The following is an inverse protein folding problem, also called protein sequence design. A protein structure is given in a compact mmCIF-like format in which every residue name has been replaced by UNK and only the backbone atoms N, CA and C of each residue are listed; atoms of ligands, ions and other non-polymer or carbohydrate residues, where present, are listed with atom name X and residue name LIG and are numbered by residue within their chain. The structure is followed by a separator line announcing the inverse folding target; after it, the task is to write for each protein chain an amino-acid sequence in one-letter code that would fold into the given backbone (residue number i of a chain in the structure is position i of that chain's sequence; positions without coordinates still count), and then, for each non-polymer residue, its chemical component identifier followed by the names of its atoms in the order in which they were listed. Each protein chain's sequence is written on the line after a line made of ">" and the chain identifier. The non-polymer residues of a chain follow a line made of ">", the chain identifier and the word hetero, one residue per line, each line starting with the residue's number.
data_IF_443118723334
#
_entry.id   IF_443118723334
#
_cell.length_a   1.000
_cell.length_b   1.000
_cell.length_c   1.000
_cell.angle_alpha   90.00
_cell.angle_beta   90.00
_cell.angle_gamma   90.00
#
_symmetry.space_group_name_H-M   'P 1'
#
loop_
_entity.id
_entity.type
_entity.pdbx_description
1 polymer ?
#
# COMPACT_ATOMS: atom_id res chain seq x y z
N UNK A 1 -0.09 -8.70 -20.09
CA UNK A 1 -1.30 -8.25 -19.21
C UNK A 1 -2.26 -7.10 -19.40
N UNK A 2 -2.97 -7.55 -19.29
CA UNK A 2 -4.26 -6.20 -19.87
C UNK A 2 -4.73 -6.04 -18.59
N UNK A 3 -5.36 -4.67 -18.48
CA UNK A 3 -6.27 -3.93 -17.41
C UNK A 3 -7.25 -4.73 -17.36
N UNK A 4 -7.83 -5.64 -17.61
CA UNK A 4 -9.08 -6.56 -16.99
C UNK A 4 -8.77 -7.33 -16.63
N UNK A 5 -7.48 -8.41 -17.01
CA UNK A 5 -6.80 -8.93 -16.30
C UNK A 5 -6.14 -8.95 -15.23
N UNK A 6 -5.26 -7.74 -15.14
CA UNK A 6 -5.13 -7.37 -13.66
C UNK A 6 -5.72 -6.98 -12.31
N UNK A 7 -7.26 -6.55 -13.04
CA UNK A 7 -8.59 -5.91 -12.19
C UNK A 7 -8.98 -7.34 -11.86
N UNK A 8 -9.32 -8.43 -12.55
CA UNK A 8 -9.53 -9.57 -11.66
C UNK A 8 -8.67 -10.15 -10.98
N UNK A 9 -7.09 -10.02 -11.41
CA UNK A 9 -6.32 -10.48 -9.80
C UNK A 9 -6.41 -9.49 -8.83
N UNK A 10 -6.61 -8.66 -9.26
CA UNK A 10 -7.17 -7.91 -7.79
C UNK A 10 -8.32 -7.82 -7.52
N UNK A 11 -9.49 -8.18 -8.00
CA UNK A 11 -10.82 -8.73 -7.04
C UNK A 11 -10.68 -10.11 -6.12
N UNK A 12 -9.31 -10.79 -6.59
CA UNK A 12 -9.18 -11.40 -5.71
C UNK A 12 -8.68 -11.42 -4.36
N UNK A 13 -7.97 -10.74 -4.24
CA UNK A 13 -7.86 -10.31 -2.76
C UNK A 13 -6.17 -10.34 -2.72
N UNK A 14 -5.35 -10.35 -3.38
CA UNK A 14 -4.24 -10.76 -3.91
C UNK A 14 -2.97 -9.68 -3.90
N UNK A 15 -1.76 -9.67 -2.92
CA UNK A 15 -0.92 -8.89 -2.82
C UNK A 15 -0.96 -8.40 -4.57
N UNK A 16 -0.35 -7.27 -4.82
CA UNK A 16 -0.23 -7.02 -6.57
C UNK A 16 0.92 -6.06 -6.65
N UNK A 17 1.96 -5.89 -6.89
CA UNK A 17 2.54 -4.85 -7.86
C UNK A 17 2.36 -4.06 -9.26
N UNK A 18 1.60 -3.35 -9.62
CA UNK A 18 1.63 -2.65 -10.93
C UNK A 18 2.04 -2.17 -11.08
N UNK A 19 3.40 -2.66 -12.31
CA UNK A 19 3.99 -2.04 -13.01
C UNK A 19 3.83 -1.50 -14.36
N UNK A 20 4.94 -0.37 -15.12
CA UNK A 20 4.67 -0.72 -15.81
C UNK A 20 5.34 1.26 -16.72
N UNK A 21 5.13 1.53 -17.66
CA UNK A 21 5.75 3.03 -18.12
C UNK A 21 4.40 3.72 -17.55
N UNK A 22 5.10 5.20 -17.75
CA UNK A 22 3.66 6.07 -17.80
C UNK A 22 2.97 5.74 -19.00
N UNK A 23 1.36 6.51 -18.75
CA UNK A 23 0.59 6.18 -19.37
C UNK A 23 0.17 4.62 -19.79
N UNK A 24 0.23 3.44 -19.48
CA UNK A 24 0.45 2.36 -19.11
C UNK A 24 -1.19 1.80 -18.90
N UNK A 25 -1.58 2.62 -18.10
CA UNK A 25 -2.94 2.31 -17.79
C UNK A 25 -3.24 2.23 -16.35
N UNK A 26 -2.13 2.29 -15.62
CA UNK A 26 -1.55 2.13 -14.28
C UNK A 26 -3.26 2.76 -13.52
N UNK A 27 -3.25 3.69 -13.74
CA UNK A 27 -4.26 4.56 -12.96
C UNK A 27 -5.74 4.13 -13.04
N UNK A 28 -6.08 4.30 -14.45
CA UNK A 28 -7.66 3.82 -14.91
C UNK A 28 -7.03 2.69 -14.54
N UNK A 29 -6.76 1.44 -13.89
CA UNK A 29 -6.88 -0.14 -13.13
C UNK A 29 -7.31 0.54 -11.98
N UNK A 30 -6.36 0.92 -11.28
CA UNK A 30 -6.50 1.40 -9.74
C UNK A 30 -7.95 2.19 -9.68
N UNK A 31 -8.07 3.00 -10.50
CA UNK A 31 -9.58 3.84 -10.39
C UNK A 31 -10.81 2.99 -10.83
N UNK A 32 -10.33 2.23 -11.54
CA UNK A 32 -11.99 0.70 -11.52
C UNK A 32 -11.46 -0.23 -9.95
N UNK A 33 -10.41 -0.41 -9.57
CA UNK A 33 -10.63 -1.29 -8.64
C UNK A 33 -11.30 -0.80 -7.01
N UNK A 34 -10.68 0.93 -6.80
CA UNK A 34 -11.26 1.71 -6.32
C UNK A 34 -12.64 1.74 -6.25
N UNK A 35 -13.22 2.01 -7.06
CA UNK A 35 -14.86 2.00 -7.66
C UNK A 35 -15.62 0.73 -7.33
N UNK A 36 -14.88 -0.59 -7.45
CA UNK A 36 -15.62 -2.07 -7.29
C UNK A 36 -15.50 -2.26 -5.83
N UNK A 37 -14.26 -1.34 -5.12
CA UNK A 37 -14.49 -1.97 -3.84
C UNK A 37 -15.41 -1.03 -2.70
N UNK A 38 -15.60 -0.05 -3.61
CA UNK A 38 -16.66 1.29 -2.57
C UNK A 38 -18.28 0.56 -2.91
N UNK A 39 -18.15 0.27 -4.05
CA UNK A 39 -19.73 -0.82 -4.65
C UNK A 39 -19.53 -1.89 -3.42
N UNK A 40 -18.76 -2.44 -2.85
CA UNK A 40 -18.84 -3.36 -2.16
C UNK A 40 -19.03 -3.14 -0.41
N UNK A 41 -18.84 -1.90 0.02
CA UNK A 41 -18.72 -1.45 0.75
C UNK A 41 -17.48 -1.43 1.42
N UNK A 42 -16.02 -1.54 0.74
CA UNK A 42 -15.11 -1.46 1.32
C UNK A 42 -14.51 -0.11 0.92
N UNK A 43 -14.15 0.49 1.93
CA UNK A 43 -12.90 2.13 1.32
C UNK A 43 -11.70 1.62 1.56
N UNK A 44 -11.00 1.61 0.21
CA UNK A 44 -9.64 1.55 0.56
C UNK A 44 -8.46 2.00 1.11
N UNK A 45 -7.52 2.18 1.81
CA UNK A 45 -6.81 3.18 2.03
C UNK A 45 -5.88 3.41 1.01
N UNK A 46 -6.16 4.90 0.69
CA UNK A 46 -5.40 5.35 -0.30
C UNK A 46 -4.10 6.15 -0.21
N UNK A 47 -2.66 5.77 -0.39
CA UNK A 47 -1.47 6.42 -0.03
C UNK A 47 -0.42 7.02 -1.25
N UNK A 48 0.67 7.54 -0.74
CA UNK A 48 1.42 7.50 -1.56
C UNK A 48 2.82 7.80 -1.20
N UNK A 49 4.48 7.67 -1.42
CA UNK A 49 4.76 7.79 -1.33
C UNK A 49 5.84 9.50 -0.89
N UNK A 50 4.78 10.14 -1.74
CA UNK A 50 5.47 11.10 -1.41
C UNK A 50 4.06 12.23 -1.04
N UNK A 51 4.42 13.44 -0.57
CA UNK A 51 3.18 14.48 -0.10
C UNK A 51 2.51 14.89 -1.83
N UNK A 52 3.59 14.98 -2.96
CA UNK A 52 2.94 15.13 -4.19
C UNK A 52 1.97 14.14 -4.48
N UNK A 53 2.74 12.93 -4.61
CA UNK A 53 1.93 11.90 -5.03
C UNK A 53 0.33 11.76 -4.24
N UNK A 54 1.03 11.60 -3.01
CA UNK A 54 -0.84 11.89 -2.24
C UNK A 54 -1.65 12.88 -2.77
N UNK A 55 -1.68 13.93 -2.98
CA UNK A 55 -2.16 14.88 -3.24
C UNK A 55 -2.71 14.54 -4.62
N UNK A 56 -1.97 13.89 -5.51
CA UNK A 56 -2.50 13.57 -7.10
C UNK A 56 -3.76 12.38 -7.05
N UNK A 57 -3.41 11.35 -5.71
CA UNK A 57 -3.99 10.37 -5.84
C UNK A 57 -5.88 10.60 -4.54
N UNK A 58 -5.32 11.73 -3.98
CA UNK A 58 -6.88 12.26 -2.99
C UNK A 58 -6.59 11.78 -1.56
N UNK A 59 -5.12 10.99 -1.32
CA UNK A 59 -4.94 10.74 0.10
C UNK A 59 -3.94 11.12 0.72
N UNK A 60 -3.29 10.28 1.66
CA UNK A 60 -2.29 10.62 2.38
C UNK A 60 -1.02 10.17 2.00
N UNK A 61 0.11 10.66 2.38
CA UNK A 61 1.57 9.55 2.58
C UNK A 61 1.75 8.21 3.29
N UNK A 62 2.12 7.73 2.78
CA UNK A 62 1.80 6.28 3.79
C UNK A 62 2.81 6.34 5.09
N UNK A 63 3.59 7.43 5.22
CA UNK A 63 4.73 7.66 6.48
C UNK A 63 3.59 7.97 7.75
N UNK A 64 2.43 9.30 7.24
CA UNK A 64 1.37 9.39 8.09
C UNK A 64 0.55 8.78 8.46
N UNK A 65 -0.14 7.71 7.42
CA UNK A 65 -0.97 7.01 7.02
C UNK A 65 -0.87 5.78 8.25
N UNK A 66 0.53 4.92 8.06
CA UNK A 66 1.26 4.19 9.10
C UNK A 66 1.82 5.18 10.52
N UNK A 67 1.70 6.06 10.66
CA UNK A 67 2.06 6.84 11.92
C UNK A 67 3.42 6.94 12.48
N UNK A 68 4.14 6.09 10.78
CA UNK A 68 5.97 6.04 10.91
C UNK A 68 6.40 7.84 11.05
N UNK A 69 5.98 8.18 10.38
CA UNK A 69 5.94 9.93 10.22
C UNK A 69 7.86 9.51 9.51
N UNK A 70 8.44 10.44 10.03
CA UNK A 70 9.65 11.02 9.69
C UNK A 70 11.45 9.77 10.10
N UNK A 71 10.88 8.63 10.56
CA UNK A 71 11.31 7.78 11.20
C UNK A 71 11.73 6.97 9.87
N UNK A 72 13.55 6.61 10.39
CA UNK A 72 14.11 6.38 9.53
C UNK A 72 14.99 4.44 9.42
N UNK A 73 14.21 4.14 10.76
CA UNK A 73 13.84 2.83 10.93
C UNK A 73 12.88 2.45 12.44
N UNK A 74 12.87 1.36 12.06
CA UNK A 74 12.02 0.84 13.16
C UNK A 74 12.62 0.22 14.55
N UNK A 75 11.98 0.87 15.80
CA UNK A 75 12.68 0.18 17.35
C UNK A 75 11.71 -0.32 17.86
N UNK A 76 11.55 -0.63 18.72
CA UNK A 76 11.08 -0.85 19.66
C UNK A 76 10.28 0.14 20.31
N UNK A 77 11.01 1.38 20.33
CA UNK A 77 10.02 2.11 21.00
C UNK A 77 8.83 3.31 20.14
N UNK A 78 9.95 3.58 19.25
CA UNK A 78 9.27 3.67 17.88
C UNK A 78 7.17 2.97 17.63
N UNK A 79 7.60 1.39 17.75
CA UNK A 79 6.54 0.86 16.99
C UNK A 79 5.74 1.13 18.61
N UNK A 80 6.10 0.45 19.76
CA UNK A 80 4.94 0.90 21.06
C UNK A 80 4.52 2.47 20.82
N UNK A 81 4.91 3.64 20.40
CA UNK A 81 4.53 5.22 20.45
C UNK A 81 3.29 4.92 19.11
N UNK A 82 3.89 4.45 18.44
CA UNK A 82 2.89 4.22 16.82
C UNK A 82 1.58 3.60 17.49
N UNK A 83 1.87 2.49 17.72
CA UNK A 83 0.61 1.40 18.52
C UNK A 83 0.07 2.29 19.37
N UNK A 84 0.23 2.96 20.19
CA UNK A 84 -0.10 3.66 20.81
C UNK A 84 -1.01 4.77 20.91
N UNK A 85 -0.70 5.46 19.58
CA UNK A 85 -1.84 6.31 18.84
C UNK A 85 -2.93 6.05 18.67
N UNK A 86 -4.19 6.33 19.13
CA UNK A 86 -5.03 5.56 19.02
C UNK A 86 -5.91 5.63 17.50
N UNK A 87 -6.02 7.31 16.98
CA UNK A 87 -6.00 7.18 16.03
C UNK A 87 -5.65 6.60 14.86
N UNK A 88 -4.60 6.05 14.61
CA UNK A 88 -3.84 5.79 14.12
C UNK A 88 -3.84 4.26 13.90
N UNK A 89 -4.01 3.50 15.40
CA UNK A 89 -4.32 2.08 15.34
C UNK A 89 -5.43 1.84 15.08
N UNK A 90 -7.01 2.46 15.36
CA UNK A 90 -7.88 2.25 14.59
C UNK A 90 -7.92 2.34 13.30
N UNK A 91 -7.25 3.32 12.73
CA UNK A 91 -7.22 3.17 11.11
C UNK A 91 -6.55 2.06 10.62
N UNK A 92 -5.38 1.38 10.86
CA UNK A 92 -4.74 0.60 10.68
C UNK A 92 -5.59 -0.95 11.10
N UNK A 93 -6.30 -1.07 12.11
CA UNK A 93 -7.12 -1.91 12.29
C UNK A 93 -8.29 -2.20 11.50
N UNK A 94 -9.06 -1.19 10.98
CA UNK A 94 -9.68 -0.83 10.10
C UNK A 94 -9.88 -1.40 8.77
N UNK A 95 -8.51 -1.11 8.32
CA UNK A 95 -7.85 -1.22 7.05
C UNK A 95 -8.29 -2.72 6.04
N UNK A 96 -8.60 -2.59 5.27
CA UNK A 96 -8.50 -4.21 4.64
C UNK A 96 -7.88 -4.04 3.30
N UNK A 97 -7.58 -3.15 2.96
CA UNK A 97 -7.09 -3.01 1.23
C UNK A 97 -5.83 -1.64 1.85
N UNK A 98 -4.79 -1.95 1.25
CA UNK A 98 -3.87 -0.63 1.44
C UNK A 98 -3.16 -0.51 -0.15
N UNK A 99 -3.45 1.04 -0.69
CA UNK A 99 -3.27 1.37 -1.88
C UNK A 99 -1.76 2.16 -1.81
N UNK A 100 -0.72 1.97 -2.10
CA UNK A 100 0.32 3.01 -2.50
C UNK A 100 1.17 3.44 -3.48
N UNK A 101 0.81 4.46 -3.82
CA UNK A 101 1.09 5.09 -4.91
C UNK A 101 2.68 5.10 -5.26
N UNK A 102 3.02 5.42 -6.28
CA UNK A 102 4.55 5.75 -6.89
C UNK A 102 5.82 5.27 -5.41
N UNK A 103 6.11 3.99 -5.35
CA UNK A 103 6.42 2.83 -4.85
C UNK A 103 7.84 2.90 -5.07
N UNK A 104 8.07 3.14 -5.86
CA UNK A 104 9.46 3.71 -6.69
C UNK A 104 10.19 4.30 -5.46
N UNK A 105 9.80 5.64 -5.22
CA UNK A 105 10.23 6.19 -4.50
C UNK A 105 10.45 5.95 -3.17
N UNK A 106 10.14 4.98 -2.36
CA UNK A 106 9.75 4.17 -1.22
C UNK A 106 11.11 3.32 -1.30
N UNK A 107 11.78 3.23 0.34
CA UNK A 107 12.62 2.62 0.04
C UNK A 107 12.32 0.89 0.81
N UNK A 108 12.96 0.06 1.07
CA UNK A 108 12.52 -1.35 1.29
C UNK A 108 12.52 -1.23 2.78
N UNK A 109 12.96 -0.51 3.56
CA UNK A 109 12.90 -0.01 5.65
C UNK A 109 11.66 0.55 5.54
N UNK A 110 11.35 1.38 4.50
CA UNK A 110 9.56 2.07 5.01
C UNK A 110 8.72 1.09 4.66
N UNK A 111 8.89 0.12 3.90
CA UNK A 111 7.99 -0.58 3.72
C UNK A 111 7.86 -1.87 4.83
N UNK A 112 8.95 -2.01 5.36
CA UNK A 112 9.76 -2.93 6.41
C UNK A 112 8.56 -2.56 7.81
N UNK A 113 8.84 -1.38 7.67
CA UNK A 113 8.40 -0.47 9.01
C UNK A 113 6.83 -0.24 9.11
N UNK A 114 6.04 0.21 8.07
CA UNK A 114 4.70 -0.04 7.96
C UNK A 114 4.34 -1.74 8.02
N UNK A 115 4.91 -3.02 7.41
CA UNK A 115 4.77 -4.00 8.30
C UNK A 115 5.02 -4.52 8.87
N UNK A 116 5.70 -3.68 10.32
CA UNK A 116 5.93 -4.43 10.93
C UNK A 116 4.53 -3.33 11.88
N UNK A 117 4.39 -2.32 11.84
CA UNK A 117 3.34 -1.30 12.63
C UNK A 117 2.08 -2.26 11.91
N UNK A 118 1.59 -2.52 11.52
CA UNK A 118 0.29 -3.55 10.66
C UNK A 118 0.21 -4.66 11.52
N UNK A 119 1.38 -5.61 11.77
CA UNK A 119 1.67 -7.02 12.43
C UNK A 119 1.06 -6.34 13.63
N UNK A 120 1.56 -5.69 14.43
CA UNK A 120 1.96 -5.03 15.70
C UNK A 120 0.23 -4.87 16.01
N UNK A 121 -0.20 -3.94 15.31
CA UNK A 121 -1.73 -3.18 15.65
C UNK A 121 -2.72 -3.70 15.68
N UNK A 122 -2.55 -5.10 14.64
CA UNK A 122 -3.52 -5.98 14.11
C UNK A 122 -3.40 -7.13 15.34
N UNK A 123 -2.21 -7.51 15.50
CA UNK A 123 -2.20 -8.11 16.52
C UNK A 123 -1.75 -9.64 15.40
N UNK A 124 -1.19 -9.66 14.19
CA UNK A 124 -1.12 -10.48 13.32
C UNK A 124 0.60 -10.81 12.86
N UNK A 125 0.71 -12.30 12.30
CA UNK A 125 1.72 -12.45 12.16
C UNK A 125 1.80 -12.45 10.42
N UNK A 126 0.80 -12.45 9.58
CA UNK A 126 0.75 -12.24 8.34
C UNK A 126 1.55 -11.06 7.70
N UNK A 127 2.04 -10.93 6.72
CA UNK A 127 2.51 -9.87 6.01
C UNK A 127 1.66 -8.71 5.64
N UNK A 128 2.28 -7.80 6.16
CA UNK A 128 1.56 -6.39 6.47
C UNK A 128 0.19 -6.69 6.99
N UNK A 129 0.10 -7.56 8.20
CA UNK A 129 -0.90 -7.80 9.02
C UNK A 129 -2.01 -8.61 8.51
N UNK A 130 -2.00 -8.97 7.77
CA UNK A 130 -2.66 -9.76 6.56
C UNK A 130 -3.90 -8.80 5.54
N UNK A 131 -3.70 -7.46 5.36
CA UNK A 131 -4.13 -7.21 4.44
C UNK A 131 -4.14 -6.96 3.18
N UNK A 132 -4.41 -6.57 2.14
CA UNK A 132 -4.45 -6.85 0.47
C UNK A 132 -3.53 -5.15 0.30
N UNK A 133 -2.33 -5.69 0.09
CA UNK A 133 -1.55 -4.02 -0.34
C UNK A 133 -1.53 -4.57 -2.21
N UNK A 134 -1.57 -3.15 -2.51
CA UNK A 134 -1.28 -2.89 -3.64
C UNK A 134 -0.32 -1.97 -4.11
N UNK A 135 0.29 -2.38 -4.63
CA UNK A 135 1.90 -1.41 -4.64
C UNK A 135 1.84 -1.07 -6.49
N UNK A 136 1.85 0.37 -6.25
CA UNK A 136 1.89 0.89 -7.79
C UNK A 136 3.20 1.93 -8.40
N UNK A 137 4.00 1.26 -9.44
CA UNK A 137 4.94 1.64 -9.56
C UNK A 137 5.48 2.18 -11.00
N UNK A 138 6.25 2.83 -11.29
CA UNK A 138 6.90 2.72 -12.65
C UNK A 138 8.15 1.47 -12.86
N UNK A 139 8.18 0.84 -13.80
CA UNK A 139 8.76 -0.59 -13.96
C UNK A 139 10.26 -0.84 -13.57
N UNK A 140 11.33 -0.06 -13.78
CA UNK A 140 12.80 -0.03 -13.36
C UNK A 140 12.94 0.82 -12.15
N UNK A 141 12.22 0.89 -10.99
CA UNK A 141 12.78 1.49 -9.87
C UNK A 141 11.85 0.89 -8.57
N UNK A 142 12.31 -0.43 -9.21
CA UNK A 142 11.20 -1.42 -7.91
C UNK A 142 12.48 -1.30 -6.81
N UNK A 143 11.44 -1.09 -5.33
CA UNK A 143 11.92 -1.41 -4.15
C UNK A 143 11.94 -2.85 -3.97
N UNK A 144 13.20 -2.89 -3.01
CA UNK A 144 13.04 -4.30 -2.48
C UNK A 144 11.54 -4.77 -1.44
N UNK A 145 11.01 -5.14 -2.01
CA UNK A 145 9.73 -6.23 -1.95
C UNK A 145 9.52 -6.96 -0.75
N UNK A 146 8.82 -6.69 0.41
CA UNK A 146 9.00 -7.84 1.95
C UNK A 146 8.36 -9.31 1.13
N UNK A 147 8.40 -9.87 1.74
CA UNK A 147 8.26 -11.39 1.53
C UNK A 147 6.55 -11.71 1.60
N UNK A 148 5.73 -12.36 0.53
CA UNK A 148 4.61 -12.61 0.44
C UNK A 148 3.92 -11.35 -0.06
N UNK A 149 4.74 -9.96 -0.74
CA UNK A 149 3.98 -9.89 -2.05
C UNK A 149 4.38 -10.77 -3.37
N UNK A 150 2.86 -10.31 -4.13
CA UNK A 150 3.10 -10.82 -5.27
C UNK A 150 3.05 -9.60 -6.62
N UNK A 151 4.21 -10.11 -7.17
CA UNK A 151 4.30 -8.87 -8.64
C UNK A 151 3.81 -9.03 -9.95
N UNK A 152 3.40 -8.37 -10.52
CA UNK A 152 2.82 -8.27 -11.52
C UNK A 152 3.06 -7.39 -12.63
N UNK A 153 4.08 -7.66 -13.81
CA UNK A 153 4.06 -6.15 -15.30
C UNK A 153 2.98 -6.39 -15.82
N UNK A 154 2.83 -4.83 -15.44
CA UNK A 154 1.50 -4.16 -16.08
C UNK A 154 1.67 -3.36 -17.51
N UNK A 155 1.25 -4.15 -18.35
CA UNK A 155 2.34 -3.57 -20.05
C UNK A 155 0.55 -3.51 -20.30
N UNK A 156 0.43 -2.25 -21.47
CA UNK A 156 -0.71 -1.87 -21.57
C UNK A 156 -0.80 -2.14 -23.20
#
# INVERSE_FOLDING_TARGET
>A
MTQNEALTILKTGANVFLTGEPGSGKTHTVNAYVAWLRAHGIEPSITASTGIAATHVGGMTIHSWSGIGIAERMTPELLDAVASKEHVAKRLQKARVLIIDEVSMLSGEVLAMVDAVLREVRHSELPMGGIQVVLVGDFFQLPPVSRGSVGFAFQS
#
